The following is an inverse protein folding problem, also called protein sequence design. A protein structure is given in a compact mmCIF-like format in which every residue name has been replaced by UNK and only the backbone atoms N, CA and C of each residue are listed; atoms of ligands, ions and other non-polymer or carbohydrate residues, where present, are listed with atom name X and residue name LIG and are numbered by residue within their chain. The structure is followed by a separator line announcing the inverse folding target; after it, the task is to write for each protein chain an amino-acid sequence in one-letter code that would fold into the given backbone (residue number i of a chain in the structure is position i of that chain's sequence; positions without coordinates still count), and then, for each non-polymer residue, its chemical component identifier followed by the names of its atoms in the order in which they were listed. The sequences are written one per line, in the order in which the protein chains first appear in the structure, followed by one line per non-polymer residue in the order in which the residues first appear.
data_IF_366236687137
#
_entry.id   IF_366236687137
#
_cell.length_a   1.000
_cell.length_b   1.000
_cell.length_c   1.000
_cell.angle_alpha   90.00
_cell.angle_beta   90.00
_cell.angle_gamma   90.00
#
_symmetry.space_group_name_H-M   'P 1'
#
loop_
_entity.id
_entity.type
_entity.pdbx_description
1 polymer ?
#
# COMPACT_ATOMS: atom_id res chain seq x y z
N UNK A 1 30.69 -14.86 3.50
CA UNK A 1 31.13 -13.58 4.38
C UNK A 1 31.05 -12.46 3.37
N UNK A 2 29.68 -11.53 3.51
CA UNK A 2 29.79 -10.47 2.83
C UNK A 2 30.64 -9.34 3.31
N UNK A 3 31.54 -8.83 2.39
CA UNK A 3 32.03 -7.54 2.83
C UNK A 3 31.24 -6.32 2.13
N UNK A 4 30.59 -6.18 3.05
CA UNK A 4 30.18 -4.76 3.27
C UNK A 4 30.64 -4.01 4.94
N UNK A 5 31.40 -3.11 4.50
CA UNK A 5 32.44 -2.34 5.80
C UNK A 5 31.43 -2.05 7.06
N UNK A 6 30.33 -1.89 6.56
CA UNK A 6 29.19 -1.32 7.55
C UNK A 6 29.06 -2.38 8.54
N UNK A 7 29.09 -3.80 8.37
CA UNK A 7 29.15 -5.31 9.14
C UNK A 7 30.02 -5.54 10.43
N UNK A 8 31.69 -4.62 9.88
CA UNK A 8 31.99 -5.09 10.66
C UNK A 8 32.44 -4.86 12.11
N UNK A 9 31.58 -3.83 12.50
CA UNK A 9 30.85 -3.24 13.48
C UNK A 9 29.84 -3.86 14.59
N UNK A 10 29.70 -5.09 13.92
CA UNK A 10 28.46 -5.37 14.44
C UNK A 10 28.75 -7.19 15.08
N UNK A 11 28.17 -7.19 16.11
CA UNK A 11 28.00 -8.87 16.58
C UNK A 11 27.67 -10.09 15.99
N UNK A 12 28.38 -11.22 15.34
CA UNK A 12 28.10 -12.45 14.32
C UNK A 12 25.99 -12.44 14.42
N UNK A 13 25.54 -12.15 15.48
CA UNK A 13 24.24 -12.68 15.66
C UNK A 13 23.28 -11.54 15.24
N UNK A 14 23.31 -10.66 15.67
CA UNK A 14 22.95 -9.12 14.82
C UNK A 14 23.33 -9.51 13.79
N UNK A 15 24.31 -9.30 12.61
CA UNK A 15 24.92 -9.88 10.96
C UNK A 15 23.42 -10.72 11.11
N UNK A 16 23.63 -12.44 11.49
CA UNK A 16 22.87 -13.26 10.95
C UNK A 16 21.20 -12.93 11.10
N UNK A 17 20.80 -11.75 12.33
CA UNK A 17 19.52 -11.39 12.06
C UNK A 17 18.95 -10.68 10.87
N UNK A 18 20.02 -9.82 10.63
CA UNK A 18 19.96 -9.13 9.38
C UNK A 18 20.09 -9.69 8.03
N UNK A 19 20.51 -11.10 8.04
CA UNK A 19 20.85 -11.85 6.82
C UNK A 19 19.73 -12.31 6.83
N UNK A 20 18.73 -12.70 7.80
CA UNK A 20 17.51 -13.77 8.06
C UNK A 20 16.46 -12.62 7.73
N UNK A 21 16.56 -11.03 7.84
CA UNK A 21 15.22 -10.49 7.82
C UNK A 21 15.49 -10.15 6.28
N UNK A 22 16.35 -9.82 5.93
CA UNK A 22 16.80 -9.60 4.26
C UNK A 22 16.12 -10.65 3.65
N UNK A 23 16.28 -11.76 4.12
CA UNK A 23 16.04 -12.83 3.03
C UNK A 23 14.55 -13.25 3.01
N UNK A 24 13.87 -13.07 4.33
CA UNK A 24 12.38 -13.13 4.54
C UNK A 24 11.94 -12.04 3.70
N UNK A 25 11.95 -11.31 3.63
CA UNK A 25 11.81 -9.89 3.25
C UNK A 25 11.35 -9.91 1.43
N UNK A 26 12.36 -10.29 1.22
CA UNK A 26 12.71 -10.66 -0.19
C UNK A 26 11.85 -11.46 -0.62
N UNK A 27 11.64 -12.62 -0.03
CA UNK A 27 10.68 -14.07 -0.31
C UNK A 27 9.62 -13.67 -0.21
N UNK A 28 8.99 -12.79 0.78
CA UNK A 28 7.74 -12.57 0.86
C UNK A 28 7.28 -10.88 -0.44
N UNK A 29 8.16 -10.45 -0.35
CA UNK A 29 8.32 -9.34 -1.51
C UNK A 29 8.04 -9.50 -3.03
N UNK A 30 7.22 -10.76 -3.57
CA UNK A 30 7.57 -11.30 -5.02
C UNK A 30 6.84 -10.88 -5.77
N UNK A 31 5.14 -10.35 -5.28
CA UNK A 31 3.97 -9.91 -5.64
C UNK A 31 2.74 -9.48 -4.80
N UNK A 32 2.00 -8.85 -5.39
CA UNK A 32 0.73 -7.86 -4.31
C UNK A 32 0.36 -8.94 -3.69
N UNK A 33 0.21 -9.97 -4.36
CA UNK A 33 -0.81 -11.46 -3.14
C UNK A 33 0.24 -11.54 -2.18
N UNK A 34 1.67 -12.28 -2.25
CA UNK A 34 2.85 -12.77 -1.01
C UNK A 34 2.73 -11.50 -0.11
N UNK A 35 2.94 -10.22 -0.38
CA UNK A 35 2.79 -8.92 0.25
C UNK A 35 1.88 -8.79 1.29
N UNK A 36 0.45 -8.94 0.36
CA UNK A 36 -0.72 -8.68 0.97
C UNK A 36 -0.84 -9.54 1.82
N UNK A 37 -0.50 -10.61 1.68
CA UNK A 37 -0.94 -11.95 2.48
C UNK A 37 0.36 -11.95 3.73
N UNK A 38 1.56 -12.02 3.62
CA UNK A 38 2.54 -11.40 4.91
C UNK A 38 2.15 -10.61 5.40
N UNK A 39 1.76 -9.13 5.27
CA UNK A 39 0.85 -8.40 6.41
C UNK A 39 -0.70 -8.80 7.05
N UNK A 40 -1.30 -9.51 6.65
CA UNK A 40 -2.14 -10.15 7.33
C UNK A 40 -1.84 -11.19 8.32
N UNK A 41 -0.97 -11.90 7.88
CA UNK A 41 -0.83 -13.14 8.91
C UNK A 41 0.34 -12.57 9.94
N UNK A 42 1.23 -11.44 9.65
CA UNK A 42 1.69 -11.10 10.79
C UNK A 42 0.81 -10.37 11.50
N UNK A 43 0.06 -9.11 11.05
CA UNK A 43 -0.85 -8.82 12.15
C UNK A 43 -1.87 -9.85 13.25
N UNK A 44 -2.00 -10.99 12.17
CA UNK A 44 -3.00 -11.96 13.17
C UNK A 44 -2.10 -12.47 14.34
N UNK A 45 -0.34 -12.79 14.07
CA UNK A 45 0.47 -12.95 15.05
C UNK A 45 0.38 -12.07 16.26
N UNK A 46 0.56 -10.57 15.93
CA UNK A 46 1.01 -9.75 16.26
C UNK A 46 -0.11 -8.11 16.11
N UNK A 47 -1.26 -7.93 17.31
CA UNK A 47 -2.33 -8.20 16.46
C UNK A 47 -2.14 -6.02 17.43
N UNK A 48 -1.24 -6.21 18.37
CA UNK A 48 -0.85 -4.69 18.08
C UNK A 48 -0.37 -4.05 17.14
N UNK A 49 -0.06 -4.28 16.04
CA UNK A 49 1.06 -3.94 14.86
C UNK A 49 -0.71 -3.53 14.04
N UNK A 50 -1.10 -2.68 14.60
CA UNK A 50 -2.20 -2.37 13.85
C UNK A 50 -1.94 -1.50 12.26
N UNK A 51 -0.59 -0.82 11.70
CA UNK A 51 -0.26 -1.02 10.51
C UNK A 51 -0.14 -1.75 9.72
N UNK A 52 0.29 -3.52 9.84
CA UNK A 52 -0.24 -4.40 9.18
C UNK A 52 -0.95 -4.89 8.69
N UNK A 53 -1.97 -4.73 9.67
CA UNK A 53 -3.83 -5.04 9.00
C UNK A 53 -3.96 -3.92 8.09
N UNK A 54 -4.10 -2.64 8.33
CA UNK A 54 -4.54 -1.80 7.33
C UNK A 54 -3.32 -1.66 6.36
N UNK A 55 -2.00 -2.23 6.01
CA UNK A 55 -1.10 -2.65 5.33
C UNK A 55 -1.69 -3.29 4.19
N UNK A 56 -2.19 -4.46 4.95
CA UNK A 56 -2.88 -5.73 4.24
C UNK A 56 -4.20 -5.20 3.31
N UNK A 57 -5.46 -4.55 3.62
CA UNK A 57 -6.19 -3.91 3.32
C UNK A 57 -6.08 -3.13 2.16
N UNK A 58 -4.80 -2.04 2.85
CA UNK A 58 -4.44 -0.93 1.82
C UNK A 58 -3.99 -1.77 0.62
N UNK A 59 -3.31 -2.85 0.36
CA UNK A 59 -2.46 -3.52 -0.47
C UNK A 59 -3.57 -4.37 -1.21
N UNK A 60 -4.51 -5.00 -0.88
CA UNK A 60 -5.74 -5.15 -1.17
C UNK A 60 -5.91 -4.23 -3.01
N UNK A 61 -6.31 -3.11 -2.09
CA UNK A 61 -6.83 -2.02 -3.23
C UNK A 61 -5.87 -1.97 -4.26
N UNK A 62 -4.48 -1.71 -4.09
CA UNK A 62 -3.25 -1.59 -5.30
C UNK A 62 -3.48 -3.43 -6.22
N UNK A 63 -3.93 -4.51 -5.72
CA UNK A 63 -3.65 -5.36 -6.42
C UNK A 63 -4.71 -5.10 -7.62
N UNK A 64 -6.03 -4.83 -6.94
CA UNK A 64 -7.46 -4.66 -7.82
C UNK A 64 -6.56 -3.93 -8.87
N UNK A 65 -6.36 -2.55 -8.19
CA UNK A 65 -6.23 -1.48 -9.34
C UNK A 65 -5.13 -1.96 -10.70
N UNK A 66 -4.56 -2.74 -10.21
CA UNK A 66 -3.06 -3.58 -11.58
C UNK A 66 -4.37 -4.29 -11.90
N UNK A 67 -4.62 -5.21 -11.51
CA UNK A 67 -5.99 -6.36 -12.39
C UNK A 67 -6.97 -5.71 -13.09
N UNK A 68 -7.25 -4.30 -12.86
CA UNK A 68 -8.26 -3.76 -13.84
C UNK A 68 -7.51 -2.73 -15.37
N UNK A 69 -5.98 -2.96 -15.12
CA UNK A 69 -5.90 -2.19 -16.50
C UNK A 69 -5.90 -3.46 -17.32
N UNK A 70 -5.81 -4.92 -16.93
CA UNK A 70 -5.95 -5.91 -17.79
C UNK A 70 -7.72 -6.57 -17.94
N UNK A 71 -8.27 -5.55 -17.49
CA UNK A 71 -9.96 -6.19 -17.04
C UNK A 71 -10.43 -5.68 -18.80
N UNK A 72 -12.14 -5.55 -18.51
CA UNK A 72 -12.93 -5.32 -20.08
C UNK A 72 -12.70 -3.88 -20.09
N UNK A 73 -12.41 -3.21 -18.99
CA UNK A 73 -13.16 -1.77 -19.49
C UNK A 73 -11.79 -0.82 -19.67
N UNK A 74 -10.45 -0.97 -19.21
CA UNK A 74 -9.38 -0.04 -19.11
C UNK A 74 -8.28 -0.11 -20.97
N UNK A 75 -8.59 -1.49 -21.17
CA UNK A 75 -7.81 -1.51 -22.32
C UNK A 75 -8.77 -0.77 -23.44
N UNK A 76 -10.16 -0.56 -23.76
CA UNK A 76 -10.88 0.19 -24.66
C UNK A 76 -10.53 1.85 -24.34
N UNK A 77 -9.30 2.14 -23.36
CA UNK A 77 -9.36 3.65 -23.49
C UNK A 77 -7.62 4.38 -23.42
N UNK A 78 -7.20 2.98 -23.00
CA UNK A 78 -5.62 2.93 -22.74
C UNK A 78 -5.01 2.07 -23.31
N UNK A 79 -3.98 2.53 -24.27
CA UNK A 79 -3.10 1.30 -25.28
C UNK A 79 -2.28 0.90 -24.21
N UNK A 80 -1.54 -0.17 -24.57
CA UNK A 80 -1.12 -1.29 -24.02
C UNK A 80 0.22 -0.86 -23.44
N UNK A 81 1.22 -0.28 -24.17
CA UNK A 81 2.26 0.43 -23.77
C UNK A 81 2.10 1.35 -21.92
N UNK A 82 0.97 2.24 -21.99
CA UNK A 82 0.55 3.18 -20.74
C UNK A 82 0.25 2.08 -19.60
N UNK A 83 -0.80 1.01 -20.01
CA UNK A 83 -1.30 0.26 -18.71
C UNK A 83 0.06 -0.69 -18.61
N UNK A 84 0.52 -1.16 -19.35
CA UNK A 84 2.50 -1.73 -18.88
C UNK A 84 2.91 -0.71 -17.83
N UNK A 85 3.07 0.42 -18.14
CA UNK A 85 3.77 1.58 -16.98
C UNK A 85 2.77 1.80 -15.86
N UNK A 86 1.85 1.66 -16.26
CA UNK A 86 0.86 2.14 -14.98
C UNK A 86 1.15 0.34 -14.31
N UNK A 87 1.12 -0.42 -14.26
CA UNK A 87 1.23 -1.56 -13.74
C UNK A 87 2.57 -2.20 -13.04
N UNK A 88 3.74 -1.13 -13.79
CA UNK A 88 5.08 -0.85 -12.97
C UNK A 88 4.91 -0.01 -11.82
N UNK A 89 4.33 1.00 -12.57
CA UNK A 89 4.90 1.92 -11.09
C UNK A 89 3.99 1.33 -9.70
N UNK A 90 2.45 0.89 -10.12
CA UNK A 90 1.73 0.28 -8.89
C UNK A 90 2.64 -1.04 -8.42
N UNK A 91 3.42 -1.81 -8.95
CA UNK A 91 4.20 -2.77 -8.73
C UNK A 91 5.40 -1.94 -8.20
N UNK A 92 6.14 -1.06 -8.34
CA UNK A 92 7.14 -0.65 -7.86
C UNK A 92 7.30 -0.05 -6.33
N UNK A 93 5.87 0.88 -6.29
CA UNK A 93 5.29 1.56 -5.20
C UNK A 93 4.86 0.73 -4.31
N UNK A 94 3.98 -0.97 -4.17
CA UNK A 94 4.01 -1.42 -3.31
C UNK A 94 5.60 -2.37 -2.82
N UNK A 95 6.01 -2.53 -3.43
CA UNK A 95 7.82 -3.38 -3.79
C UNK A 95 8.70 -2.46 -2.81
N UNK A 96 8.86 -1.09 -3.02
CA UNK A 96 9.53 -0.22 -1.79
C UNK A 96 8.74 0.01 -0.63
N UNK A 97 7.37 -0.24 -0.89
CA UNK A 97 6.65 0.43 0.50
C UNK A 97 6.93 -1.47 1.37
N UNK A 98 6.86 -2.16 0.73
CA UNK A 98 6.68 -3.62 1.33
C UNK A 98 8.59 -3.83 1.95
N UNK A 99 9.54 -3.56 1.33
CA UNK A 99 11.09 -4.39 1.40
C UNK A 99 10.99 -2.79 2.55
N UNK A 100 10.79 -1.89 2.73
CA UNK A 100 11.22 -1.06 3.98
C UNK A 100 10.03 -1.59 5.16
N UNK A 101 8.65 -1.47 4.92
CA UNK A 101 8.37 -2.01 6.26
C UNK A 101 8.50 -3.08 6.92
N UNK A 102 8.26 -3.99 5.75
CA UNK A 102 7.80 -5.27 6.37
C UNK A 102 8.95 -5.50 7.28
N UNK A 103 10.26 -5.02 6.59
CA UNK A 103 11.95 -5.62 7.72
C UNK A 103 11.64 -4.76 8.75
N UNK A 104 10.99 -3.84 8.99
CA UNK A 104 10.85 -3.78 10.13
C UNK A 104 9.92 -4.22 10.89
N UNK A 105 8.80 -4.43 10.49
CA UNK A 105 7.96 -5.68 11.26
C UNK A 105 8.64 -6.75 11.83
N UNK A 106 9.48 -7.40 10.66
CA UNK A 106 10.19 -8.41 10.97
C UNK A 106 11.28 -8.40 12.40
N UNK A 107 12.14 -6.95 12.30
CA UNK A 107 12.78 -6.92 13.17
C UNK A 107 12.32 -6.93 14.23
N UNK A 108 11.03 -5.81 14.80
CA UNK A 108 9.80 -6.32 16.03
C UNK A 108 9.90 -7.67 16.41
N UNK A 109 9.14 -8.55 15.65
CA UNK A 109 8.93 -9.98 15.88
C UNK A 109 10.65 -10.57 16.53
N UNK A 110 11.71 -10.39 16.20
CA UNK A 110 12.63 -10.82 16.58
C UNK A 110 12.97 -9.99 18.18
N UNK A 111 12.98 -8.76 17.84
CA UNK A 111 13.03 -7.79 19.67
C UNK A 111 12.19 -8.60 20.98
N UNK A 112 10.54 -8.90 20.10
CA UNK A 112 9.66 -9.13 21.09
C UNK A 112 10.20 -10.94 21.56
N UNK A 113 10.97 -11.77 20.48
CA UNK A 113 11.00 -13.05 21.21
C UNK A 113 12.65 -13.40 21.85
N UNK A 114 13.36 -11.75 21.58
CA UNK A 114 14.45 -11.51 22.65
C UNK A 114 14.28 -11.15 23.48
N UNK A 115 13.10 -10.82 23.80
CA UNK A 115 12.44 -9.22 24.53
C UNK A 115 13.98 -8.36 25.02
N UNK A 116 14.44 -8.04 24.04
CA UNK A 116 15.65 -6.86 24.02
C UNK A 116 15.28 -5.71 22.51
N UNK A 117 15.29 -4.45 22.96
CA UNK A 117 14.88 -3.95 21.65
C UNK A 117 16.30 -3.63 20.53
N UNK A 118 15.87 -4.14 19.62
CA UNK A 118 17.48 -3.92 18.29
C UNK A 118 16.87 -3.44 17.51
N UNK A 119 16.75 -1.70 18.09
CA UNK A 119 16.40 -1.24 17.01
C UNK A 119 17.22 -0.28 15.96
N UNK A 120 18.37 -0.18 16.48
CA UNK A 120 19.81 0.11 15.90
C UNK A 120 20.33 -0.60 14.99
N UNK A 121 19.65 -2.03 14.71
CA UNK A 121 19.85 -2.16 13.63
C UNK A 121 19.11 -2.08 12.42
N UNK A 122 17.84 -1.12 12.54
CA UNK A 122 17.14 -0.61 11.48
C UNK A 122 18.20 -0.02 10.41
N UNK A 123 19.05 0.64 10.64
CA UNK A 123 20.15 1.12 9.87
C UNK A 123 20.31 0.28 8.79
N UNK A 124 21.09 -0.97 9.03
CA UNK A 124 21.16 -1.78 8.22
C UNK A 124 20.30 -2.32 7.27
N UNK A 125 19.19 -2.31 7.33
CA UNK A 125 18.00 -2.49 6.70
C UNK A 125 17.18 -1.53 5.77
N UNK A 126 17.90 -0.63 5.63
CA UNK A 126 17.65 0.84 4.58
C UNK A 126 16.60 1.61 5.16
N UNK A 127 16.28 1.50 6.58
CA UNK A 127 15.45 2.22 7.22
C UNK A 127 15.71 3.39 7.34
N UNK A 128 14.94 4.64 7.15
CA UNK A 128 14.94 5.96 7.95
C UNK A 128 15.30 5.64 9.71
N UNK A 129 16.12 7.21 9.69
CA UNK A 129 16.52 6.80 11.30
C UNK A 129 14.88 7.35 12.06
N UNK A 130 13.98 8.19 11.54
CA UNK A 130 13.47 8.20 12.20
C UNK A 130 12.35 7.41 12.49
N UNK A 131 12.39 6.14 11.92
CA UNK A 131 11.66 4.96 12.46
C UNK A 131 12.54 3.97 13.57
N UNK A 132 14.03 4.24 13.09
CA UNK A 132 14.27 4.12 14.40
C UNK A 132 14.15 4.62 15.72
N UNK A 133 13.69 5.93 15.99
CA UNK A 133 13.62 6.54 16.88
C UNK A 133 11.95 6.36 17.55
N UNK A 134 11.77 6.07 16.21
CA UNK A 134 9.43 5.65 16.66
C UNK A 134 9.73 4.74 17.01
N UNK A 135 10.45 3.68 16.78
CA UNK A 135 10.33 2.05 17.41
C UNK A 135 11.01 2.34 18.76
N UNK A 136 11.86 2.54 18.77
CA UNK A 136 12.37 2.63 20.83
C UNK A 136 11.19 3.41 21.61
N UNK A 137 10.11 4.96 21.09
CA UNK A 137 9.62 5.03 21.76
C UNK A 137 8.15 4.36 22.40
N UNK A 138 8.10 3.50 20.93
CA UNK A 138 7.07 2.50 20.38
C UNK A 138 7.31 1.44 21.83
N UNK A 139 7.97 0.59 21.84
CA UNK A 139 8.74 -0.68 22.78
C UNK A 139 8.77 0.37 24.34
N UNK A 140 9.31 1.27 24.40
CA UNK A 140 9.34 2.02 25.71
C UNK A 140 7.36 2.13 26.57
N UNK A 141 6.64 2.63 25.46
CA UNK A 141 5.18 3.50 25.53
C UNK A 141 3.85 2.52 25.15
N UNK A 142 4.20 1.94 24.22
CA UNK A 142 2.90 0.61 23.77
C UNK A 142 2.07 1.59 23.20
N UNK A 143 2.74 2.63 22.97
CA UNK A 143 1.39 3.68 22.03
C UNK A 143 1.47 3.29 20.30
N UNK A 144 0.29 2.49 20.33
CA UNK A 144 -0.20 1.96 18.79
C UNK A 144 -0.34 3.22 17.74
N UNK A 145 -1.00 3.93 18.41
CA UNK A 145 -1.75 4.78 17.32
C UNK A 145 -0.19 5.76 17.10
N UNK A 146 0.03 6.32 17.79
CA UNK A 146 1.88 6.79 17.46
C UNK A 146 2.28 6.21 16.40
N UNK A 147 2.92 4.41 16.62
CA UNK A 147 3.62 3.85 15.96
C UNK A 147 2.74 3.90 13.90
N UNK A 148 1.92 3.37 14.16
CA UNK A 148 0.64 3.15 12.98
C UNK A 148 0.95 4.71 12.49
N UNK A 149 0.98 5.99 12.84
CA UNK A 149 1.24 7.29 12.33
C UNK A 149 2.73 7.72 12.10
N UNK A 150 3.75 6.90 12.28
CA UNK A 150 5.17 7.11 11.94
C UNK A 150 5.55 6.29 10.92
N UNK A 151 4.35 5.03 10.71
CA UNK A 151 4.37 4.18 10.09
C UNK A 151 4.06 4.41 8.56
N UNK A 152 2.74 5.31 8.50
CA UNK A 152 1.82 5.94 7.65
C UNK A 152 3.20 7.23 7.05
N UNK A 153 3.56 8.22 7.84
CA UNK A 153 4.44 9.14 7.39
C UNK A 153 5.82 8.34 6.67
N UNK A 154 6.45 7.57 7.49
CA UNK A 154 7.41 6.65 6.64
C UNK A 154 7.26 6.46 5.65
N UNK A 155 6.20 5.41 5.41
CA UNK A 155 5.90 4.83 3.51
C UNK A 155 5.84 6.16 2.71
N UNK A 156 5.20 7.34 3.27
CA UNK A 156 4.31 8.45 2.04
C UNK A 156 5.54 9.17 1.88
N UNK A 157 6.37 9.18 2.82
CA UNK A 157 7.86 9.95 2.21
C UNK A 157 8.88 8.68 1.09
N UNK A 158 9.06 7.59 1.43
CA UNK A 158 9.93 6.69 1.17
C UNK A 158 9.42 6.04 -0.52
N UNK A 159 8.10 6.42 -0.89
CA UNK A 159 7.58 6.50 -2.17
C UNK A 159 7.59 7.50 -2.76
N UNK A 160 8.19 8.87 -2.00
CA UNK A 160 7.87 10.32 -2.78
C UNK A 160 8.12 10.31 -4.11
N UNK A 161 9.90 10.26 -3.64
CA UNK A 161 10.98 10.56 -4.76
C UNK A 161 10.79 9.70 -6.14
N UNK A 162 10.83 8.31 -5.81
CA UNK A 162 10.91 6.54 -6.76
C UNK A 162 10.07 6.90 -7.57
N UNK A 163 8.78 7.24 -7.02
CA UNK A 163 7.49 6.81 -7.71
C UNK A 163 6.70 8.44 -7.95
N UNK A 164 6.61 9.24 -7.07
CA UNK A 164 5.86 10.04 -7.74
C UNK A 164 6.17 11.03 -8.33
N UNK A 165 7.82 11.68 -8.00
CA UNK A 165 8.36 12.36 -8.95
C UNK A 165 9.20 11.71 -10.35
N UNK A 166 9.10 10.91 -10.65
CA UNK A 166 9.57 9.84 -11.30
C UNK A 166 9.42 10.44 -12.43
N UNK A 167 10.15 10.69 -13.80
CA UNK A 167 10.18 12.08 -14.98
C UNK A 167 9.24 10.72 -15.49
N UNK A 168 9.48 9.68 -15.97
CA UNK A 168 8.60 8.77 -16.93
C UNK A 168 7.20 9.23 -17.26
N UNK A 169 6.75 9.28 -15.28
CA UNK A 169 5.22 9.36 -15.15
C UNK A 169 4.80 11.03 -15.79
N UNK A 170 5.43 12.09 -15.41
CA UNK A 170 5.24 13.56 -15.29
C UNK A 170 5.44 13.84 -16.61
N UNK A 171 5.82 13.69 -17.96
CA UNK A 171 5.47 13.98 -19.05
C UNK A 171 5.06 13.23 -20.19
N UNK A 172 4.52 11.60 -20.26
CA UNK A 172 3.53 10.91 -20.93
C UNK A 172 2.02 10.32 -20.53
N UNK A 173 2.06 10.47 -19.36
CA UNK A 173 0.73 10.30 -18.76
C UNK A 173 -0.11 11.35 -18.24
N UNK A 174 0.73 12.62 -17.76
CA UNK A 174 -0.57 13.60 -17.14
C UNK A 174 -0.94 14.34 -18.25
N UNK A 175 -0.59 14.95 -19.56
CA UNK A 175 -0.37 16.03 -20.45
C UNK A 175 -1.53 16.27 -21.87
N UNK A 176 -2.34 14.78 -21.21
CA UNK A 176 -3.70 14.53 -22.15
C UNK A 176 -4.67 14.46 -21.95
N UNK A 177 -5.77 15.55 -21.56
CA UNK A 177 -7.57 15.09 -21.47
C UNK A 177 -7.42 13.90 -19.88
N UNK A 178 -6.76 13.65 -19.24
CA UNK A 178 -6.36 12.32 -18.47
C UNK A 178 -6.34 12.96 -16.81
N UNK A 179 -6.25 14.28 -16.54
CA UNK A 179 -6.47 15.09 -15.78
C UNK A 179 -7.30 15.00 -15.04
N UNK A 180 -8.77 14.09 -15.26
CA UNK A 180 -9.44 13.44 -14.42
C UNK A 180 -9.06 12.04 -13.54
N UNK A 181 -8.39 11.79 -14.66
CA UNK A 181 -8.02 9.85 -14.92
C UNK A 181 -6.46 10.47 -13.44
N UNK A 182 -5.78 11.44 -12.98
CA UNK A 182 -5.36 11.57 -12.46
C UNK A 182 -5.48 11.47 -11.15
N UNK A 183 -6.61 11.72 -10.76
CA UNK A 183 -7.20 11.29 -9.72
C UNK A 183 -8.02 9.38 -9.47
N UNK A 184 -8.22 9.18 -10.51
CA UNK A 184 -8.94 7.65 -10.67
C UNK A 184 -8.24 6.83 -10.74
N UNK A 185 -6.48 6.48 -11.22
CA UNK A 185 -5.87 5.76 -11.86
C UNK A 185 -4.88 5.37 -10.94
N UNK A 186 -4.57 5.69 -9.76
CA UNK A 186 -4.18 5.34 -8.53
C UNK A 186 -4.21 5.61 -6.79
N UNK A 187 -4.90 6.45 -6.74
CA UNK A 187 -5.21 6.57 -5.34
C UNK A 187 -6.33 7.61 -4.56
N UNK A 188 -6.92 8.01 -5.19
CA UNK A 188 -8.09 8.86 -4.50
C UNK A 188 -8.79 8.35 -3.40
N UNK A 189 -9.32 6.88 -3.79
CA UNK A 189 -10.24 6.56 -3.48
C UNK A 189 -9.57 4.58 -3.09
N UNK A 190 -9.57 4.46 -1.28
CA UNK A 190 -9.40 3.14 -1.20
C UNK A 190 -10.86 2.72 -0.18
N UNK A 191 -10.86 1.70 -0.88
CA UNK A 191 -12.18 0.86 -0.22
C UNK A 191 -11.91 -0.81 0.79
N UNK A 192 -12.68 -1.06 1.71
CA UNK A 192 -12.65 -2.11 2.51
C UNK A 192 -14.20 -2.55 2.34
N UNK A 193 -13.90 -3.57 2.25
CA UNK A 193 -15.68 -4.90 1.71
C UNK A 193 -15.95 -5.34 2.64
N UNK A 194 -16.69 -5.77 2.54
CA UNK A 194 -17.60 -7.10 3.74
C UNK A 194 -17.62 -8.11 3.23
N UNK A 195 -17.74 -9.11 3.75
CA UNK A 195 -18.65 -10.30 3.51
C UNK A 195 -20.18 -10.17 3.24
N UNK A 196 -20.80 -9.06 3.58
CA UNK A 196 -22.25 -8.61 3.77
C UNK A 196 -22.03 -7.76 2.12
N UNK A 197 -20.98 -7.66 1.11
CA UNK A 197 -21.20 -7.10 -0.22
C UNK A 197 -21.09 -5.25 0.12
N UNK A 198 -20.56 -4.71 1.73
CA UNK A 198 -20.69 -3.05 1.81
C UNK A 198 -19.09 -2.91 1.65
N UNK A 199 -19.55 -1.72 1.28
CA UNK A 199 -18.17 -1.03 1.20
C UNK A 199 -17.78 0.01 1.62
N UNK A 200 -17.18 0.72 2.20
CA UNK A 200 -16.01 1.72 3.57
C UNK A 200 -15.24 2.14 2.73
N UNK A 201 -14.41 3.16 3.20
CA UNK A 201 -13.29 4.03 2.91
C UNK A 201 -13.59 5.44 2.76
N UNK A 202 -12.26 5.81 2.04
CA UNK A 202 -12.07 7.27 1.94
C UNK A 202 -11.59 7.27 0.82
N UNK A 203 -12.00 8.89 0.07
CA UNK A 203 -11.35 9.57 -1.34
C UNK A 203 -10.65 10.77 -0.77
N UNK A 204 -9.16 10.91 -1.59
CA UNK A 204 -8.25 12.22 -1.32
C UNK A 204 -8.60 12.86 -2.70
N UNK A 205 -8.22 14.62 -2.58
CA UNK A 205 -8.15 15.30 -4.03
C UNK A 205 -7.15 15.70 -4.15
N UNK A 206 -5.74 15.31 -4.95
CA UNK A 206 -5.21 15.64 -5.13
C UNK A 206 -3.53 15.37 -4.17
N UNK A 207 -3.73 13.85 -4.78
CA UNK A 207 -2.92 12.82 -4.22
C UNK A 207 -1.00 13.41 -4.72
N UNK A 208 -0.91 14.26 -5.36
CA UNK A 208 0.56 14.72 -5.09
C UNK A 208 1.02 15.60 -3.71
N UNK A 209 0.55 15.88 -2.88
CA UNK A 209 0.98 16.42 -1.63
C UNK A 209 1.09 14.85 -0.54
N UNK A 210 2.64 15.06 0.17
CA UNK A 210 2.35 13.76 1.02
C UNK A 210 1.42 14.21 1.84
N UNK A 211 1.27 15.34 2.36
CA UNK A 211 0.54 15.36 3.70
C UNK A 211 -0.76 15.16 3.40
N UNK A 212 -1.25 15.20 2.63
CA UNK A 212 -2.49 14.29 1.83
C UNK A 212 -2.69 13.22 2.20
N UNK A 213 -1.61 12.47 1.48
CA UNK A 213 -1.87 11.44 1.88
C UNK A 213 -1.80 10.59 2.97
N UNK A 214 -0.27 11.42 4.16
CA UNK A 214 -0.32 10.75 4.98
C UNK A 214 -1.51 11.11 6.02
N UNK A 215 -2.64 11.98 5.23
CA UNK A 215 -3.94 12.56 5.84
C UNK A 215 -5.04 11.22 5.10
N UNK A 216 -4.90 10.68 4.10
CA UNK A 216 -5.77 9.62 3.84
C UNK A 216 -5.91 8.35 4.69
N UNK A 217 -4.08 8.01 4.88
CA UNK A 217 -3.99 6.70 5.75
C UNK A 217 -4.22 6.95 7.01
N UNK A 218 -4.30 7.83 7.58
CA UNK A 218 -5.17 8.37 9.16
C UNK A 218 -6.35 8.42 8.99
N UNK A 219 -6.89 8.53 7.87
CA UNK A 219 -8.62 8.44 8.29
C UNK A 219 -9.20 6.96 7.57
N UNK A 220 -8.34 6.08 7.13
CA UNK A 220 -8.42 5.00 6.83
C UNK A 220 -8.18 3.97 8.12
N UNK A 221 -6.94 4.22 8.61
CA UNK A 221 -6.92 3.55 9.96
C UNK A 221 -8.01 3.60 10.94
N UNK A 222 -8.37 5.12 11.17
CA UNK A 222 -9.72 5.73 11.46
C UNK A 222 -10.81 5.24 11.08
N UNK A 223 -11.47 4.10 9.97
CA UNK A 223 -12.07 3.66 9.46
C UNK A 223 -12.11 2.26 9.72
N UNK A 224 -10.87 1.60 9.15
CA UNK A 224 -10.59 0.31 9.52
C UNK A 224 -10.67 -0.64 10.72
N UNK A 225 -10.13 0.03 11.84
CA UNK A 225 -10.38 -0.04 13.09
C UNK A 225 -11.67 1.15 14.19
N UNK A 226 -12.69 1.09 13.40
CA UNK A 226 -13.89 1.45 14.02
C UNK A 226 -14.96 0.12 14.70
N UNK A 227 -14.84 0.36 16.01
CA UNK A 227 -15.22 -1.25 16.46
C UNK A 227 -16.78 -1.29 15.86
N UNK A 228 -17.30 -0.68 15.01
CA UNK A 228 -18.42 -1.19 14.22
C UNK A 228 -18.25 -1.99 13.08
N UNK A 229 -17.14 -1.48 12.47
CA UNK A 229 -16.70 -2.16 11.43
C UNK A 229 -15.29 -2.93 10.98
N UNK A 230 -14.62 -2.88 12.29
CA UNK A 230 -13.30 -3.47 12.32
C UNK A 230 -14.01 -5.30 12.00
N UNK A 231 -15.23 -5.92 12.87
CA UNK A 231 -14.78 -7.42 12.89
C UNK A 231 -15.15 -7.91 11.14
N UNK A 232 -16.32 -7.09 10.86
CA UNK A 232 -16.71 -7.12 9.43
C UNK A 232 -15.54 -7.44 8.44
N UNK A 233 -14.28 -6.45 8.54
CA UNK A 233 -13.61 -6.24 8.08
C UNK A 233 -12.45 -7.49 8.30
N UNK A 234 -12.06 -7.69 9.31
CA UNK A 234 -11.33 -8.67 9.70
C UNK A 234 -11.60 -10.31 8.87
N UNK A 235 -13.02 -10.44 9.21
CA UNK A 235 -13.59 -11.40 8.48
C UNK A 235 -13.68 -11.42 6.86
N UNK A 236 -14.02 -10.45 6.60
CA UNK A 236 -13.76 -10.53 4.85
C UNK A 236 -12.54 -10.65 4.58
N UNK A 237 -11.13 -10.46 5.43
CA UNK A 237 -9.35 -10.35 5.16
C UNK A 237 -9.43 -11.97 5.52
N UNK A 238 -9.82 -12.74 6.17
CA UNK A 238 -9.62 -13.85 6.80
C UNK A 238 -10.22 -15.32 5.60
N UNK A 239 -11.56 -14.80 5.43
CA UNK A 239 -12.31 -15.47 4.76
C UNK A 239 -12.17 -15.12 3.35
N UNK A 240 -11.97 -14.14 2.67
CA UNK A 240 -11.66 -13.61 1.31
C UNK A 240 -10.07 -14.02 0.99
N UNK A 241 -9.73 -15.52 0.03
CA UNK A 241 -8.41 -15.68 -0.56
C UNK A 241 -8.38 -14.22 -1.18
N UNK A 242 -6.90 -13.52 -1.08
CA UNK A 242 -6.53 -12.51 -2.02
C UNK A 242 -5.92 -13.00 -3.50
N UNK A 243 -6.60 -12.73 -4.98
CA UNK A 243 -5.93 -12.99 -6.10
C UNK A 243 -5.79 -11.72 -6.90
N UNK A 244 -5.49 -10.40 -5.98
CA UNK A 244 -5.79 -9.83 -6.56
C UNK A 244 -6.57 -8.68 -7.64
N UNK A 245 -7.54 -9.56 -8.09
CA UNK A 245 -8.80 -9.22 -9.06
C UNK A 245 -9.81 -8.61 -8.17
N UNK A 246 -10.44 -7.62 -8.54
CA UNK A 246 -11.74 -7.03 -8.47
C UNK A 246 -12.77 -7.83 -7.77
N UNK A 247 -12.93 -9.19 -8.81
CA UNK A 247 -13.81 -10.25 -7.97
C UNK A 247 -13.74 -10.35 -6.45
N UNK A 248 -12.41 -10.37 -5.98
CA UNK A 248 -12.63 -11.20 -4.75
C UNK A 248 -13.49 -9.83 -3.94
N UNK A 249 -13.47 -8.56 -4.40
CA UNK A 249 -14.69 -7.65 -3.90
C UNK A 249 -16.53 -7.97 -4.09
N UNK A 250 -16.14 -8.05 -5.37
CA UNK A 250 -17.79 -8.14 -5.88
C UNK A 250 -18.47 -9.26 -6.06
N UNK A 251 -17.86 -10.46 -5.77
CA UNK A 251 -18.32 -11.89 -5.16
C UNK A 251 -19.19 -11.68 -3.99
N UNK A 252 -19.03 -10.61 -3.43
CA UNK A 252 -20.09 -10.32 -2.08
C UNK A 252 -21.19 -9.22 -2.77
N UNK A 253 -21.40 -8.98 -3.51
CA UNK A 253 -22.55 -8.29 -4.21
C UNK A 253 -23.74 -8.65 -3.78
N UNK A 254 -25.21 -8.27 -3.64
CA UNK A 254 -26.19 -8.80 -3.44
C UNK A 254 -26.83 -8.83 -5.18
N UNK A 255 -26.20 -8.79 -6.31
CA UNK A 255 -26.23 -8.78 -7.62
C UNK A 255 -25.40 -9.85 -8.37
N UNK A 256 -26.07 -11.21 -8.92
CA UNK A 256 -24.31 -11.92 -9.94
C UNK A 256 -23.50 -10.31 -11.29
N UNK A 257 -22.19 -10.09 -10.68
CA UNK A 257 -21.72 -9.41 -11.56
C UNK A 257 -20.51 -10.79 -12.06
N UNK A 258 -20.20 -10.27 -13.58
CA UNK A 258 -19.52 -11.31 -14.47
C UNK A 258 -18.11 -10.70 -13.90
N UNK A 259 -17.38 -11.66 -13.75
CA UNK A 259 -15.92 -11.29 -13.98
C UNK A 259 -15.59 -10.50 -14.96
N UNK A 260 -15.16 -9.20 -14.62
CA UNK A 260 -14.25 -8.61 -15.95
C UNK A 260 -12.99 -8.24 -15.78
N UNK A 261 -12.25 -8.62 -14.41
CA UNK A 261 -10.98 -7.88 -13.99
C UNK A 261 -9.97 -9.74 -14.18
N UNK A 262 -8.87 -9.83 -14.75
CA UNK A 262 -8.29 -11.03 -14.44
C UNK A 262 -7.73 -11.44 -12.93
N UNK A 263 -7.06 -12.43 -12.81
CA UNK A 263 -6.34 -12.46 -11.65
C UNK A 263 -4.82 -12.23 -11.85
N UNK A 264 -4.20 -11.54 -10.91
CA UNK A 264 -2.82 -10.90 -11.17
C UNK A 264 -1.71 -11.97 -11.37
N UNK A 265 -1.48 -13.19 -11.03
CA UNK A 265 -1.07 -14.19 -11.48
C UNK A 265 -0.60 -14.93 -12.95
N UNK A 266 -2.33 -14.63 -13.69
CA UNK A 266 -2.65 -15.17 -14.27
C UNK A 266 -2.10 -14.36 -15.79
N UNK A 267 -1.96 -12.95 -15.29
CA UNK A 267 -1.69 -11.91 -16.22
C UNK A 267 -0.39 -10.80 -16.09
N UNK A 268 -0.13 -10.95 -14.81
CA UNK A 268 1.39 -10.15 -15.38
C UNK A 268 2.71 -11.08 -14.49
N UNK A 269 4.01 -11.18 -15.27
CA UNK A 269 5.28 -11.88 -14.81
C UNK A 269 5.14 -10.80 -13.37
N UNK A 270 6.18 -12.12 -12.47
CA UNK A 270 6.86 -11.63 -11.72
C UNK A 270 8.00 -10.11 -11.54
N UNK A 271 7.92 -9.49 -11.11
CA UNK A 271 9.18 -8.31 -11.56
C UNK A 271 9.95 -8.36 -10.37
N UNK A 272 11.11 -8.22 -11.79
CA UNK A 272 12.76 -8.24 -11.17
C UNK A 272 12.92 -7.01 -10.44
N UNK A 273 13.18 -6.59 -9.39
CA UNK A 273 13.34 -5.48 -8.86
C UNK A 273 14.91 -4.76 -8.50
N UNK A 274 15.68 -4.04 -8.63
CA UNK A 274 17.00 -3.19 -8.25
C UNK A 274 16.64 -2.34 -7.43
N UNK A 275 17.42 -2.33 -5.75
CA UNK A 275 17.25 -1.02 -5.13
C UNK A 275 18.36 -0.63 -5.64
N UNK A 276 18.07 0.73 -5.57
CA UNK A 276 19.00 1.99 -5.53
C UNK A 276 18.81 2.66 -3.97
N UNK A 277 19.71 3.28 -3.88
CA UNK A 277 20.41 3.75 -2.24
C UNK A 277 19.55 5.43 -2.63
N UNK A 278 18.78 5.49 -1.95
CA UNK A 278 18.09 6.73 -1.73
C UNK A 278 18.00 7.79 -0.83
N UNK A 279 19.35 7.56 0.00
CA UNK A 279 19.47 8.02 1.42
C UNK A 279 18.51 8.34 2.14
N UNK A 280 18.81 8.66 3.74
CA UNK A 280 17.67 8.80 4.73
C UNK A 280 16.67 10.19 3.93
N UNK A 281 15.37 9.64 3.94
CA UNK A 281 14.76 11.09 3.60
C UNK A 281 14.44 12.19 4.56
N UNK A 282 14.18 11.51 6.48
CA UNK A 282 14.96 12.38 6.99
C UNK A 282 15.55 13.87 7.00
N UNK A 283 16.78 13.34 6.84
CA UNK A 283 17.82 13.85 6.89
C UNK A 283 17.57 14.87 5.81
N UNK A 284 17.65 14.46 4.39
CA UNK A 284 17.01 15.45 2.82
C UNK A 284 16.40 16.06 3.15
N UNK A 285 14.81 15.93 3.65
CA UNK A 285 13.54 16.50 3.54
C UNK A 285 13.28 16.98 4.31
N UNK A 286 13.54 16.68 5.89
CA UNK A 286 13.34 17.26 6.96
C UNK A 286 11.80 16.97 7.39
N UNK A 287 11.54 16.88 8.68
CA UNK A 287 10.23 16.11 9.61
C UNK A 287 9.60 17.65 9.98
N UNK A 288 8.02 17.62 9.71
CA UNK A 288 7.28 18.19 9.82
C UNK A 288 6.08 17.95 11.09
N UNK A 289 6.12 19.10 12.10
CA UNK A 289 5.49 18.27 13.09
C UNK A 289 3.49 18.08 12.73
N UNK A 290 3.46 19.07 11.96
CA UNK A 290 2.25 18.76 11.60
C UNK A 290 1.57 17.52 11.28
N UNK A 291 2.30 16.64 10.73
CA UNK A 291 1.86 15.65 10.32
C UNK A 291 1.62 14.41 11.77
N UNK A 292 1.73 14.83 13.02
CA UNK A 292 1.10 14.11 13.94
C UNK A 292 0.04 14.75 14.19
N UNK A 293 0.40 16.20 14.01
CA UNK A 293 -1.12 17.25 15.18
C UNK A 293 -1.93 17.03 14.17
N UNK A 294 -1.93 16.67 12.96
CA UNK A 294 -3.32 17.28 12.26
C UNK A 294 -4.36 15.98 12.93
N UNK A 295 -5.86 16.84 12.42
CA UNK A 295 -6.81 16.08 13.33
C UNK A 295 -7.31 15.26 12.05
N UNK A 296 -7.99 14.24 12.39
CA UNK A 296 -8.78 13.16 11.15
C UNK A 296 -9.80 14.26 11.16
N UNK A 297 -10.19 14.06 10.57
CA UNK A 297 -11.47 14.85 9.49
C UNK A 297 -12.14 14.29 8.22
N UNK A 298 -13.11 13.28 8.65
CA UNK A 298 -13.85 12.98 7.46
C UNK A 298 -15.08 13.58 6.80
N UNK A 299 -14.09 14.06 5.87
CA UNK A 299 -15.36 15.19 5.18
C UNK A 299 -16.39 14.70 4.21
N UNK A 300 -15.97 13.08 4.18
CA UNK A 300 -17.36 12.64 3.45
C UNK A 300 -17.64 10.97 3.96
N UNK A 301 -18.83 10.72 3.75
CA UNK A 301 -19.34 9.42 4.19
C UNK A 301 -18.22 8.53 4.34
N UNK A 302 -18.21 7.81 5.18
CA UNK A 302 -17.78 6.52 5.57
C UNK A 302 -17.57 5.17 4.48
N UNK A 303 -19.03 5.18 4.58
CA UNK A 303 -20.03 4.25 3.71
C UNK A 303 -20.12 4.51 2.19
N UNK A 304 -19.68 3.54 1.22
CA UNK A 304 -19.08 4.32 -0.03
C UNK A 304 -19.77 3.29 -0.81
N UNK A 305 -21.14 2.30 -0.89
CA UNK A 305 -21.34 1.23 -1.46
C UNK A 305 -21.91 2.04 -3.20
N UNK A 306 -23.14 2.65 -2.47
CA UNK A 306 -23.55 3.21 -3.33
C UNK A 306 -22.87 4.88 -4.36
N UNK A 307 -22.23 5.32 -3.77
CA UNK A 307 -21.71 6.08 -3.98
C UNK A 307 -20.14 5.55 -5.16
N UNK A 308 -19.81 4.19 -5.03
CA UNK A 308 -18.62 3.63 -5.93
C UNK A 308 -19.73 2.97 -7.05
N UNK A 309 -20.65 2.70 -6.35
CA UNK A 309 -21.47 1.83 -8.00
C UNK A 309 -22.09 2.87 -8.58
N UNK A 310 -22.16 4.20 -7.82
CA UNK A 310 -22.40 5.03 -9.27
C UNK A 310 -21.34 5.65 -10.06
N UNK A 311 -20.20 5.13 -9.31
CA UNK A 311 -18.80 5.51 -9.93
C UNK A 311 -18.40 4.81 -11.02
N UNK A 312 -18.67 3.99 -10.60
CA UNK A 312 -18.15 2.76 -11.45
C UNK A 312 -19.21 2.66 -13.31
N UNK A 313 -20.37 2.95 -12.79
CA UNK A 313 -21.41 3.30 -13.86
C UNK A 313 -20.90 4.39 -14.76
N UNK A 314 -20.83 5.41 -14.05
CA UNK A 314 -20.12 6.43 -14.54
C UNK A 314 -19.10 6.23 -15.56
N UNK A 315 -17.77 5.63 -15.19
CA UNK A 315 -16.91 5.46 -15.86
C UNK A 315 -17.22 4.32 -17.00
N UNK A 316 -17.94 3.18 -17.07
CA UNK A 316 -18.39 3.03 -18.16
C UNK A 316 -19.00 2.83 -18.84
N UNK A 317 -19.99 4.07 -18.85
CA UNK A 317 -20.73 5.02 -19.71
C UNK A 317 -20.04 5.86 -20.50
N UNK A 318 -18.79 6.30 -19.78
CA UNK A 318 -18.00 6.83 -20.57
C UNK A 318 -16.85 6.55 -21.75
N UNK A 319 -16.03 5.22 -20.86
CA UNK A 319 -15.69 4.24 -21.63
C UNK A 319 -16.65 3.80 -23.18
N UNK A 320 -17.75 3.23 -22.62
CA UNK A 320 -18.44 3.19 -23.86
C UNK A 320 -18.51 4.37 -24.69
N UNK A 321 -19.53 5.16 -24.70
CA UNK A 321 -19.43 6.91 -25.56
C UNK A 321 -18.02 6.94 -26.39
N UNK A 322 -17.08 6.48 -25.33
CA UNK A 322 -15.44 7.34 -26.55
C UNK A 322 -15.35 5.84 -27.37
N UNK A 323 -15.77 4.60 -27.24
CA UNK A 323 -15.71 3.61 -28.03
C UNK A 323 -16.47 3.96 -29.60
N UNK A 324 -17.41 4.50 -28.90
CA UNK A 324 -18.49 4.65 -30.37
C UNK A 324 -17.84 5.63 -31.13
N UNK A 325 -17.19 6.57 -30.68
CA UNK A 325 -16.44 7.83 -31.35
C UNK A 325 -15.32 8.02 -31.85
N UNK A 326 -14.76 6.41 -31.26
CA UNK A 326 -13.42 6.17 -32.07
C UNK A 326 -13.65 4.91 -32.91
N UNK A 327 -14.66 4.36 -33.35
CA UNK A 327 -15.20 3.61 -34.31
C UNK A 327 -14.73 4.00 -35.49
N UNK A 328 -13.59 4.33 -35.93
CA UNK A 328 -13.46 4.63 -37.23
C UNK A 328 -12.00 4.49 -37.67
#
# INVERSE_FOLDING_TARGET
MTQNPQFHQLPDHEAEVIQKIRFETDDKNLDNISRTRAYLDFYLEYPEMIWAFLASMVSRNGGYNMCDLEGDWFPKMLAPPIRQRLFLTYERANWLIFRDAFSQLLLYSYSTKKRLPMFHLLKFLDVSIFMEKEWQVFWERGDKKRLLTALIINEQNVIHNPVIRHPVYKKRVFNTLMFSFEDYLHFSTVIFPTCEGELYGASVNGFKSVSKRINLGKRLASILFDHRYYPLFLEFAVQTEHTASRHDYEQYFAYDKKRDTPFLRCTFPIIQHHFHEQGDWYKLRGYHKKWFSQEINHRHPVHLTGWYKKKQKQLHALISVKELFTSD
#
